data_IF_412800867164
#
_entry.id   IF_412800867164
#
_cell.length_a   1.000
_cell.length_b   1.000
_cell.length_c   1.000
_cell.angle_alpha   90.00
_cell.angle_beta   90.00
_cell.angle_gamma   90.00
#
_symmetry.space_group_name_H-M   'P 1'
#
loop_
_entity.id
_entity.type
_entity.pdbx_description
1 polymer ?
#
# COMPACT_ATOMS: atom_id res chain seq x y z
N UNK A 1 -19.85 10.98 -23.56
CA UNK A 1 -18.48 9.71 -23.64
C UNK A 1 -18.82 9.20 -23.43
N UNK A 2 -18.20 7.63 -24.47
CA UNK A 2 -17.86 6.15 -23.19
C UNK A 2 -16.71 6.83 -22.30
N UNK A 3 -16.97 5.91 -21.51
CA UNK A 3 -16.87 5.61 -19.84
C UNK A 3 -14.98 4.88 -20.84
N UNK A 4 -14.05 5.86 -19.74
CA UNK A 4 -12.86 4.96 -20.13
C UNK A 4 -12.74 3.75 -19.32
N UNK A 5 -11.68 2.56 -19.88
CA UNK A 5 -12.02 1.28 -18.79
C UNK A 5 -10.23 1.59 -18.73
N UNK A 6 -10.38 0.95 -17.09
CA UNK A 6 -9.25 0.77 -16.45
C UNK A 6 -9.36 -0.49 -15.26
N UNK A 7 -7.69 -0.91 -14.55
CA UNK A 7 -8.20 -2.61 -14.08
C UNK A 7 -8.44 -2.58 -12.60
N UNK A 8 -9.07 -1.68 -12.06
CA UNK A 8 -9.64 -1.54 -11.16
C UNK A 8 -10.15 -0.04 -10.43
N UNK A 9 -11.88 -0.15 -10.04
CA UNK A 9 -12.09 0.84 -9.28
C UNK A 9 -13.16 0.58 -7.86
N UNK A 10 -12.46 1.01 -7.05
CA UNK A 10 -13.06 1.14 -5.40
C UNK A 10 -14.67 2.18 -5.77
N UNK A 11 -15.67 1.68 -5.31
CA UNK A 11 -16.88 2.02 -5.26
C UNK A 11 -17.56 2.96 -4.38
N UNK A 12 -18.31 3.76 -3.89
CA UNK A 12 -18.59 4.41 -2.91
C UNK A 12 -18.26 4.22 -1.63
N UNK A 13 -17.15 4.34 -1.13
CA UNK A 13 -16.19 3.63 -0.43
C UNK A 13 -16.33 5.01 0.91
N UNK A 14 -15.97 5.71 2.25
CA UNK A 14 -15.72 6.25 2.24
C UNK A 14 -13.90 6.77 2.84
N UNK A 15 -13.69 7.75 2.27
CA UNK A 15 -12.47 8.23 1.23
C UNK A 15 -11.92 8.99 2.42
N UNK A 16 -10.86 8.81 3.19
CA UNK A 16 -9.65 9.90 3.37
C UNK A 16 -8.34 9.47 3.16
N UNK A 17 -8.09 10.74 2.49
CA UNK A 17 -7.32 11.21 1.78
C UNK A 17 -5.42 11.23 2.22
N UNK A 18 -5.80 11.09 3.38
CA UNK A 18 -4.29 11.01 4.17
C UNK A 18 -3.94 12.75 4.41
N UNK A 19 -4.82 13.52 3.40
CA UNK A 19 -4.02 15.33 3.88
C UNK A 19 -4.85 16.05 5.34
N UNK A 20 -5.40 15.23 5.72
CA UNK A 20 -5.93 15.69 6.93
C UNK A 20 -7.40 16.59 6.92
N UNK A 21 -7.77 16.68 5.25
CA UNK A 21 -9.11 17.26 4.81
C UNK A 21 -10.12 16.43 5.91
N UNK A 22 -11.16 16.86 5.62
CA UNK A 22 -12.93 15.72 6.05
C UNK A 22 -13.20 14.56 4.89
N UNK A 23 -13.15 13.24 5.74
CA UNK A 23 -13.23 12.53 4.82
C UNK A 23 -14.87 12.76 3.86
N UNK A 24 -14.91 11.75 2.70
CA UNK A 24 -15.90 12.08 1.50
C UNK A 24 -16.31 10.70 1.23
N UNK A 25 -17.59 10.63 0.86
CA UNK A 25 -18.31 9.74 -0.02
C UNK A 25 -17.62 9.07 -1.55
N UNK A 26 -17.26 8.56 -2.01
CA UNK A 26 -16.53 8.87 -3.16
C UNK A 26 -15.70 7.47 -3.98
N UNK A 27 -15.34 7.18 -4.98
CA UNK A 27 -14.58 6.32 -5.73
C UNK A 27 -13.16 6.43 -5.75
N UNK A 28 -12.48 5.80 -6.03
CA UNK A 28 -11.26 5.45 -6.61
C UNK A 28 -10.41 4.82 -8.12
N UNK A 29 -10.13 5.45 -8.74
CA UNK A 29 -9.57 4.18 -9.94
C UNK A 29 -8.24 4.28 -10.07
N UNK A 30 -7.61 3.06 -10.13
CA UNK A 30 -6.62 2.32 -10.49
C UNK A 30 -5.99 2.03 -11.51
N UNK A 31 -5.09 2.25 -12.47
CA UNK A 31 -4.76 1.71 -13.56
C UNK A 31 -2.97 1.40 -13.40
N UNK A 32 -2.41 0.58 -13.92
CA UNK A 32 -1.34 0.35 -13.81
C UNK A 32 -0.30 0.75 -12.71
N UNK A 33 -0.59 0.42 -11.59
CA UNK A 33 -0.35 0.28 -10.55
C UNK A 33 -0.53 2.16 -9.95
N UNK A 34 -1.07 2.75 -10.42
CA UNK A 34 -1.21 4.09 -10.04
C UNK A 34 -2.44 4.37 -10.01
N UNK A 35 -3.28 5.24 -8.61
CA UNK A 35 -4.44 5.83 -8.48
C UNK A 35 -4.19 6.96 -9.81
N UNK A 36 -5.31 7.14 -10.41
CA UNK A 36 -5.72 7.85 -11.66
C UNK A 36 -6.31 9.29 -11.46
N UNK A 37 -7.60 8.72 -10.37
CA UNK A 37 -8.49 9.68 -9.85
C UNK A 37 -8.90 8.85 -8.58
N UNK A 38 -9.40 9.88 -7.86
CA UNK A 38 -10.39 9.77 -6.44
C UNK A 38 -11.57 11.22 -6.48
N UNK A 39 -12.43 10.84 -6.04
CA UNK A 39 -13.41 11.72 -6.23
C UNK A 39 -14.85 11.14 -6.16
N UNK A 40 -16.18 11.98 -5.26
CA UNK A 40 -16.87 11.63 -5.16
C UNK A 40 -17.62 11.32 -6.18
N UNK A 41 -17.61 11.13 -7.43
CA UNK A 41 -18.12 9.89 -8.58
C UNK A 41 -17.57 10.38 -9.48
N UNK A 42 -16.88 8.87 -10.19
CA UNK A 42 -15.81 8.34 -11.04
C UNK A 42 -16.67 8.22 -12.00
N UNK A 43 -17.77 7.89 -12.95
CA UNK A 43 -18.72 7.61 -14.04
C UNK A 43 -17.90 7.61 -14.72
N UNK A 44 -16.95 8.45 -15.30
CA UNK A 44 -15.84 8.40 -16.21
C UNK A 44 -15.27 7.14 -17.25
N UNK A 45 -14.88 6.23 -15.37
CA UNK A 45 -14.08 4.99 -15.23
C UNK A 45 -14.93 4.05 -15.60
N UNK A 46 -14.37 2.81 -15.85
CA UNK A 46 -15.20 1.38 -15.61
C UNK A 46 -14.18 0.47 -15.44
N UNK A 47 -14.32 -0.27 -13.93
CA UNK A 47 -13.13 -1.09 -14.00
C UNK A 47 -13.19 -2.29 -14.50
N UNK A 48 -12.42 -2.87 -15.10
CA UNK A 48 -12.04 -4.59 -15.23
C UNK A 48 -12.66 -5.17 -14.03
N UNK A 49 -12.14 -4.89 -12.70
CA UNK A 49 -12.09 -4.82 -11.84
C UNK A 49 -13.29 -4.10 -11.15
N UNK A 50 -14.36 -3.78 -10.25
CA UNK A 50 -14.93 -2.71 -9.33
C UNK A 50 -15.18 -3.40 -8.13
N UNK A 51 -14.85 -2.73 -6.61
CA UNK A 51 -14.87 -3.30 -5.62
C UNK A 51 -16.26 -2.45 -4.69
N UNK A 52 -17.40 -3.17 -4.26
CA UNK A 52 -18.26 -1.72 -3.66
C UNK A 52 -17.63 -2.46 -1.91
N UNK A 53 -17.10 -0.84 -2.02
CA UNK A 53 -16.84 -0.31 -0.79
C UNK A 53 -18.16 0.48 0.26
N UNK A 54 -19.25 0.43 -0.41
CA UNK A 54 -20.15 0.98 0.56
C UNK A 54 -20.13 0.61 2.15
N UNK A 55 -19.92 1.15 3.20
CA UNK A 55 -20.29 1.48 4.41
C UNK A 55 -18.93 1.28 4.98
N UNK A 56 -17.97 1.11 4.26
CA UNK A 56 -15.96 0.85 4.61
C UNK A 56 -15.72 1.80 4.52
N UNK A 57 -14.15 2.45 4.95
CA UNK A 57 -13.30 2.98 4.96
C UNK A 57 -12.33 2.94 3.43
N UNK A 58 -12.15 3.83 2.83
CA UNK A 58 -10.87 3.93 1.80
C UNK A 58 -9.50 4.25 2.10
N UNK A 59 -8.68 4.20 1.80
CA UNK A 59 -7.51 5.08 2.71
C UNK A 59 -6.15 4.14 2.18
N UNK A 60 -5.37 5.31 2.14
CA UNK A 60 -4.10 5.23 1.96
C UNK A 60 -3.57 3.87 2.52
N UNK A 61 -2.46 2.78 1.95
CA UNK A 61 -2.32 2.16 2.99
C UNK A 61 -0.79 2.45 3.58
N UNK A 62 -0.85 1.86 5.10
CA UNK A 62 -0.04 2.27 6.49
C UNK A 62 1.29 1.82 5.92
N UNK A 63 2.18 3.38 6.18
CA UNK A 63 3.79 3.16 6.20
C UNK A 63 4.06 2.93 7.28
N UNK A 64 4.90 1.65 7.41
CA UNK A 64 4.81 1.40 9.02
C UNK A 64 6.77 1.57 8.86
N UNK A 65 7.37 2.88 9.78
CA UNK A 65 8.52 3.13 9.83
C UNK A 65 9.51 2.34 10.43
N UNK A 66 8.70 1.80 11.08
CA UNK A 66 9.45 1.05 12.60
C UNK A 66 9.32 -0.81 12.39
N UNK A 67 10.21 -1.34 12.12
CA UNK A 67 10.21 -2.95 11.90
C UNK A 67 11.45 -3.30 11.84
N UNK A 68 11.42 -4.72 11.89
CA UNK A 68 12.65 -5.75 11.94
C UNK A 68 12.38 -7.13 11.15
N UNK A 69 11.30 -7.09 9.92
CA UNK A 69 11.64 -7.57 8.95
C UNK A 69 12.98 -8.01 8.19
N UNK A 70 13.87 -7.54 8.59
CA UNK A 70 15.18 -7.66 7.76
C UNK A 70 15.54 -9.03 7.27
N UNK A 71 15.66 -9.61 8.56
CA UNK A 71 15.47 -11.64 8.17
C UNK A 71 14.32 -11.96 7.71
N UNK A 72 12.80 -11.73 8.27
CA UNK A 72 11.61 -12.46 7.63
C UNK A 72 11.83 -12.31 6.09
N UNK A 73 11.96 -10.83 5.25
CA UNK A 73 11.97 -10.51 4.38
C UNK A 73 12.69 -11.54 3.43
N UNK A 74 13.98 -12.42 3.77
CA UNK A 74 14.43 -13.10 3.12
C UNK A 74 13.90 -14.74 2.29
N UNK A 75 12.40 -14.89 3.41
CA UNK A 75 12.10 -16.28 3.52
C UNK A 75 10.54 -15.74 3.39
N UNK A 76 9.46 -14.86 4.17
CA UNK A 76 8.45 -14.83 3.64
C UNK A 76 8.04 -13.98 2.37
N UNK A 77 6.89 -14.04 1.71
CA UNK A 77 7.34 -13.68 0.63
C UNK A 77 5.46 -12.20 0.62
N UNK A 78 5.18 -12.19 2.17
CA UNK A 78 3.80 -11.70 1.84
C UNK A 78 4.13 -10.86 3.31
N UNK A 79 5.14 -11.09 4.25
CA UNK A 79 5.29 -10.16 5.71
C UNK A 79 4.03 -10.55 6.55
N UNK A 80 2.74 -11.14 6.43
CA UNK A 80 1.93 -11.31 7.18
C UNK A 80 0.79 -10.55 8.46
N UNK A 81 2.40 -10.66 9.04
CA UNK A 81 1.76 -9.39 10.27
C UNK A 81 1.20 -7.91 10.17
N UNK A 82 2.22 -7.61 8.75
CA UNK A 82 2.01 -5.95 8.63
C UNK A 82 0.82 -5.94 7.57
N UNK A 83 0.77 -6.72 6.40
CA UNK A 83 0.17 -6.88 5.73
C UNK A 83 -1.67 -7.41 5.65
N UNK A 84 -1.96 -8.44 7.14
CA UNK A 84 -3.08 -8.14 6.79
C UNK A 84 -3.72 -6.86 8.01
N UNK A 85 -2.76 -5.74 8.59
CA UNK A 85 -3.19 -4.96 9.32
C UNK A 85 -3.50 -3.71 8.31
N UNK A 86 -3.15 -3.81 6.86
CA UNK A 86 -3.07 -2.77 5.89
C UNK A 86 -1.58 -2.17 5.49
N UNK A 87 -0.84 -2.04 6.38
CA UNK A 87 0.50 -2.05 6.00
C UNK A 87 0.82 -2.34 4.57
N UNK A 88 1.19 -1.70 3.86
CA UNK A 88 2.01 -1.49 2.17
C UNK A 88 3.27 -1.22 2.12
N UNK A 89 3.92 -0.46 3.01
CA UNK A 89 5.32 0.04 3.04
C UNK A 89 5.76 -0.50 4.35
N UNK A 90 6.93 -1.14 4.15
CA UNK A 90 7.91 -1.55 5.65
C UNK A 90 9.19 -0.72 5.90
N UNK A 91 9.93 -0.18 6.86
CA UNK A 91 10.98 0.45 6.82
C UNK A 91 11.62 -0.61 7.35
N UNK A 92 12.79 -1.12 7.07
CA UNK A 92 13.94 -2.03 8.15
C UNK A 92 15.05 -1.31 8.60
N UNK A 93 16.31 -2.02 8.91
CA UNK A 93 17.35 -1.30 9.54
C UNK A 93 17.54 -0.80 10.83
N UNK A 94 15.98 -0.83 11.46
CA UNK A 94 16.10 -0.16 12.41
C UNK A 94 16.85 -0.52 14.22
N UNK A 95 17.08 0.43 14.77
CA UNK A 95 17.85 -0.17 16.04
C UNK A 95 19.18 -0.29 16.43
N UNK A 96 19.90 0.19 15.19
CA UNK A 96 20.94 -0.08 14.74
C UNK A 96 20.99 -2.35 14.04
N UNK A 97 19.80 -2.58 14.22
CA UNK A 97 19.62 -3.92 13.59
C UNK A 97 19.71 -3.90 11.89
N UNK A 98 20.44 -4.80 11.17
CA UNK A 98 19.83 -4.35 9.99
C UNK A 98 20.85 -5.64 8.89
N UNK A 99 20.11 -6.40 8.18
CA UNK A 99 20.66 -7.23 7.21
C UNK A 99 20.74 -7.11 5.65
N UNK A 100 22.29 -6.85 5.32
CA UNK A 100 22.58 -6.69 4.51
C UNK A 100 23.77 -7.33 3.37
N UNK A 101 23.57 -7.67 2.22
CA UNK A 101 24.78 -8.43 2.06
C UNK A 101 25.87 -7.91 1.82
N UNK A 102 26.68 -8.71 2.11
CA UNK A 102 28.56 -8.56 2.72
C UNK A 102 28.81 -9.28 1.39
N UNK A 103 30.39 -8.58 1.07
CA UNK A 103 31.27 -9.87 0.44
C UNK A 103 31.23 -10.92 0.85
N UNK A 104 31.60 -11.88 0.19
CA UNK A 104 32.68 -12.76 0.70
C UNK A 104 33.72 -12.73 0.84
N UNK A 105 34.03 -12.99 2.48
CA UNK A 105 35.28 -13.04 3.52
C UNK A 105 35.11 -11.61 4.49
N UNK A 106 34.28 -10.48 3.74
CA UNK A 106 34.11 -9.42 4.94
C UNK A 106 33.06 -9.42 6.08
N UNK A 107 32.34 -10.93 6.23
CA UNK A 107 31.33 -11.36 7.33
C UNK A 107 31.70 -10.37 8.70
N UNK A 108 32.80 -10.49 9.03
CA UNK A 108 33.29 -10.01 10.11
C UNK A 108 32.94 -9.00 10.61
N UNK A 109 33.05 -7.64 9.87
CA UNK A 109 32.66 -6.41 9.63
C UNK A 109 31.42 -5.95 10.02
N UNK A 110 30.69 -6.98 9.77
CA UNK A 110 28.98 -6.85 10.11
C UNK A 110 28.85 -6.93 11.39
N UNK A 111 29.44 -8.04 12.39
CA UNK A 111 29.44 -8.12 13.59
C UNK A 111 30.57 -7.89 14.09
N UNK A 112 29.86 -6.26 14.63
CA UNK A 112 30.56 -5.71 15.90
C UNK A 112 29.54 -5.85 17.06
#
# INVERSE_FOLDING_TARGET
>A
MAARTVQLVIRGGKVVDGTGKPAFIGDVAVDDGKVLAVGPQLGQYRGEQEVDASGRLVLPGWVDIHTHYDGQATWDTTIAPSCWHGVTTCVFGNCGVGFAPVEKGQEKYLIN
#
